data_IF_494941991799
#
_entry.id   IF_494941991799
#
_cell.length_a   1.000
_cell.length_b   1.000
_cell.length_c   1.000
_cell.angle_alpha   90.00
_cell.angle_beta   90.00
_cell.angle_gamma   90.00
#
_symmetry.space_group_name_H-M   'P 1'
#
loop_
_entity.id
_entity.type
_entity.pdbx_description
1 polymer ?
#
# COMPACT_ATOMS: atom_id res chain seq x y z
N UNK A 1 -5.68 -10.30 -16.08
CA UNK A 1 -6.10 -9.29 -15.53
C UNK A 1 -6.65 -8.41 -15.96
N UNK A 2 -7.25 -7.67 -15.67
CA UNK A 2 -7.92 -6.39 -16.58
C UNK A 2 -7.55 -4.79 -15.95
N UNK A 3 -7.13 -4.16 -17.06
CA UNK A 3 -6.65 -2.73 -16.41
C UNK A 3 -7.74 -2.45 -15.49
N UNK A 4 -6.95 -1.47 -14.17
CA UNK A 4 -7.28 -0.81 -12.92
C UNK A 4 -6.85 0.44 -13.36
N UNK A 5 -8.01 1.33 -13.56
CA UNK A 5 -7.72 2.54 -13.54
C UNK A 5 -8.21 3.49 -12.73
N UNK A 6 -7.38 4.39 -12.09
CA UNK A 6 -7.78 5.89 -11.07
C UNK A 6 -7.81 6.88 -11.56
N UNK A 7 -9.19 7.36 -11.64
CA UNK A 7 -9.31 8.82 -12.19
C UNK A 7 -7.90 10.09 -11.18
N UNK A 8 -7.43 10.92 -12.52
CA UNK A 8 -6.56 11.68 -11.65
C UNK A 8 -5.03 10.98 -11.63
N UNK A 9 -4.88 10.00 -11.83
CA UNK A 9 -3.54 8.94 -11.38
C UNK A 9 -3.07 8.40 -12.68
N UNK A 10 -2.05 9.27 -13.42
CA UNK A 10 -0.95 8.71 -14.12
C UNK A 10 -0.60 7.73 -13.62
N UNK A 11 0.25 7.60 -12.54
CA UNK A 11 1.09 6.52 -11.91
C UNK A 11 0.65 6.62 -10.25
N UNK A 12 0.70 5.15 -9.98
CA UNK A 12 0.59 3.96 -8.71
C UNK A 12 1.55 3.70 -8.38
N UNK A 13 2.87 4.37 -7.40
CA UNK A 13 3.87 3.68 -6.98
C UNK A 13 3.47 3.28 -5.78
N UNK A 14 4.02 1.88 -5.12
CA UNK A 14 3.75 1.25 -3.77
C UNK A 14 4.92 0.93 -3.39
N UNK A 15 5.59 1.22 -1.99
CA UNK A 15 7.34 1.06 -2.15
C UNK A 15 6.54 -0.22 -0.30
N UNK A 16 7.06 -1.46 -0.39
CA UNK A 16 6.40 -2.58 0.14
C UNK A 16 7.93 -2.44 1.10
N UNK A 17 8.09 -2.07 2.94
CA UNK A 17 9.42 -2.37 3.24
C UNK A 17 8.52 -3.82 4.19
N UNK A 18 9.06 -4.81 4.05
CA UNK A 18 9.00 -6.08 5.06
C UNK A 18 9.91 -6.75 5.74
N UNK A 19 10.01 -5.80 6.84
CA UNK A 19 10.99 -6.55 7.85
C UNK A 19 12.28 -5.66 7.89
N UNK A 20 13.37 -5.45 8.65
CA UNK A 20 14.51 -4.57 9.26
C UNK A 20 14.28 -3.53 9.52
N UNK A 21 15.84 -2.72 9.75
CA UNK A 21 15.36 -1.79 11.04
C UNK A 21 15.09 -0.43 10.34
N UNK A 22 14.35 -0.37 9.37
CA UNK A 22 13.48 0.62 9.24
C UNK A 22 12.11 0.28 9.07
N UNK A 23 11.60 -1.23 9.57
CA UNK A 23 10.16 -1.59 10.09
C UNK A 23 9.94 -1.00 11.42
N UNK A 24 11.13 -1.68 12.19
CA UNK A 24 11.15 -1.69 13.70
C UNK A 24 11.47 -0.40 14.20
N UNK A 25 11.96 0.84 13.48
CA UNK A 25 12.20 2.37 13.57
C UNK A 25 10.94 3.01 13.49
N UNK A 26 9.78 2.44 12.59
CA UNK A 26 8.80 3.13 12.32
C UNK A 26 8.06 3.25 13.47
N UNK A 27 6.75 4.02 13.06
CA UNK A 27 5.99 4.23 14.54
C UNK A 27 5.07 2.65 14.68
N UNK A 28 4.89 2.28 16.39
CA UNK A 28 5.07 0.72 16.44
C UNK A 28 3.67 0.34 15.63
N UNK A 29 4.46 -0.63 14.72
CA UNK A 29 3.63 -1.87 13.85
C UNK A 29 3.26 -1.11 12.62
N UNK A 30 2.30 -1.85 11.82
CA UNK A 30 1.81 -1.76 10.65
C UNK A 30 1.50 -0.17 10.32
N UNK A 31 2.94 0.74 9.20
CA UNK A 31 2.08 1.70 9.00
C UNK A 31 2.35 1.90 7.39
N UNK A 32 0.93 2.72 6.90
CA UNK A 32 1.64 3.42 5.34
C UNK A 32 1.04 4.80 5.56
N UNK A 33 1.98 5.47 4.39
CA UNK A 33 2.24 7.08 3.74
C UNK A 33 1.81 7.41 2.79
N UNK A 34 1.12 8.32 2.38
CA UNK A 34 1.08 8.32 0.88
C UNK A 34 1.27 9.93 0.63
N UNK A 35 2.04 9.82 -0.75
CA UNK A 35 2.41 11.74 -1.19
C UNK A 35 1.89 11.12 -2.38
N UNK A 36 0.85 12.30 -2.44
CA UNK A 36 0.14 12.43 -4.02
C UNK A 36 1.12 14.16 -4.57
N UNK A 37 1.52 13.80 -5.63
CA UNK A 37 1.72 15.00 -6.63
C UNK A 37 0.82 14.81 -7.89
N UNK A 38 -0.31 16.14 -7.63
CA UNK A 38 -1.42 17.13 -8.76
C UNK A 38 -0.49 16.96 -9.87
N UNK A 39 1.04 17.85 -9.70
CA UNK A 39 1.39 18.01 -11.26
C UNK A 39 1.85 17.13 -12.01
N UNK A 40 2.02 15.74 -11.08
CA UNK A 40 2.83 14.94 -11.71
C UNK A 40 1.46 13.75 -11.86
N UNK A 41 0.48 13.92 -11.67
CA UNK A 41 -0.44 12.48 -11.31
C UNK A 41 -0.21 11.91 -11.11
N UNK A 42 0.85 11.60 -9.60
CA UNK A 42 1.55 10.34 -9.00
C UNK A 42 0.76 10.17 -7.76
N UNK A 43 0.32 9.08 -7.30
CA UNK A 43 0.35 8.87 -5.80
C UNK A 43 1.92 7.77 -5.84
N UNK A 44 2.16 7.66 -4.75
CA UNK A 44 3.36 6.94 -4.27
C UNK A 44 2.70 6.44 -2.52
N UNK A 45 2.95 5.73 -2.26
CA UNK A 45 2.43 4.89 -1.04
C UNK A 45 3.38 4.05 -0.59
N UNK A 46 4.34 4.24 0.81
CA UNK A 46 5.33 3.40 1.40
C UNK A 46 4.58 2.69 2.44
N UNK A 47 4.56 1.67 2.55
CA UNK A 47 4.22 0.72 3.59
C UNK A 47 4.95 -0.42 4.28
N UNK A 48 4.74 -0.15 5.50
CA UNK A 48 6.25 -0.68 6.70
C UNK A 48 5.42 -1.87 7.03
N UNK A 49 5.14 -2.73 7.14
CA UNK A 49 5.47 -4.67 7.63
C UNK A 49 6.51 -4.75 8.55
N UNK A 50 6.08 -4.71 9.95
CA UNK A 50 6.89 -4.94 11.08
C UNK A 50 7.52 -6.33 10.64
N UNK A 51 8.49 -7.17 11.55
CA UNK A 51 9.09 -8.20 11.15
C UNK A 51 8.54 -9.07 11.63
N UNK A 52 7.78 -8.98 12.89
CA UNK A 52 6.94 -9.82 13.57
C UNK A 52 5.81 -10.62 12.94
N UNK A 53 5.35 -9.57 12.14
CA UNK A 53 3.99 -9.67 10.97
C UNK A 53 4.68 -10.53 9.77
N UNK A 54 5.91 -9.84 9.25
CA UNK A 54 6.48 -10.81 8.16
C UNK A 54 6.83 -12.01 8.65
N UNK A 55 7.44 -12.79 10.14
CA UNK A 55 7.31 -13.65 10.44
C UNK A 55 6.23 -14.81 10.72
N UNK A 56 5.52 -14.18 10.81
CA UNK A 56 4.09 -15.26 11.19
C UNK A 56 3.26 -15.88 9.85
N UNK A 57 3.58 -15.41 8.51
CA UNK A 57 3.45 -15.98 7.54
C UNK A 57 4.12 -16.62 6.59
N UNK A 58 3.57 -18.09 6.47
CA UNK A 58 4.18 -19.35 5.62
C UNK A 58 4.45 -18.24 4.38
N UNK A 59 5.62 -19.32 4.06
CA UNK A 59 5.86 -19.27 2.49
C UNK A 59 4.80 -19.93 1.44
N UNK A 60 4.53 -20.55 1.88
CA UNK A 60 3.04 -21.07 1.46
C UNK A 60 2.18 -19.61 0.77
N UNK A 61 2.26 -19.51 1.58
CA UNK A 61 0.97 -17.79 1.59
C UNK A 61 1.06 -16.26 1.70
N UNK A 62 2.78 -16.49 0.80
CA UNK A 62 3.27 -15.46 1.23
C UNK A 62 2.79 -14.08 -0.05
N UNK A 63 2.57 -14.95 -1.09
CA UNK A 63 1.47 -13.84 -2.28
C UNK A 63 0.36 -12.87 -1.53
N UNK A 64 -0.33 -14.08 -1.50
CA UNK A 64 -1.74 -13.83 -0.65
C UNK A 64 -1.41 -12.44 0.32
N UNK A 65 -0.63 -12.97 1.47
CA UNK A 65 0.31 -11.65 2.52
C UNK A 65 0.55 -10.91 1.89
N UNK A 66 1.23 -10.45 1.28
CA UNK A 66 1.64 -9.47 0.29
C UNK A 66 0.65 -8.51 -0.23
N UNK A 67 -0.62 -8.74 -1.38
CA UNK A 67 -1.87 -8.78 -1.63
C UNK A 67 -2.23 -7.89 -0.56
N UNK A 68 -2.33 -8.58 0.59
CA UNK A 68 -3.36 -8.74 2.03
C UNK A 68 -2.54 -7.10 2.59
N UNK A 69 -1.43 -7.25 2.59
CA UNK A 69 -0.65 -5.83 3.32
C UNK A 69 -0.61 -4.73 2.57
N UNK A 70 -0.63 -5.02 0.83
CA UNK A 70 -1.05 -3.62 0.03
C UNK A 70 -2.03 -3.04 0.28
N UNK A 71 -2.62 -3.80 -0.02
CA UNK A 71 -4.76 -3.67 0.67
C UNK A 71 -4.95 -2.94 1.69
N UNK A 72 -4.09 -3.11 2.76
CA UNK A 72 -4.23 -2.80 4.59
C UNK A 72 -3.61 -1.43 4.21
N UNK A 73 -2.51 -1.54 3.02
CA UNK A 73 -1.88 -0.04 3.38
C UNK A 73 -3.05 0.93 2.98
N UNK A 74 -3.10 0.82 1.57
CA UNK A 74 -4.42 1.79 0.62
C UNK A 74 -5.68 2.33 1.46
N UNK A 75 -5.33 1.02 2.62
CA UNK A 75 -6.81 1.33 3.36
C UNK A 75 -6.28 2.48 4.43
N UNK A 76 -5.50 1.99 5.39
CA UNK A 76 -5.05 2.87 5.84
C UNK A 76 -4.37 4.05 5.97
N UNK A 77 -3.85 4.45 4.91
CA UNK A 77 -2.78 5.03 4.41
C UNK A 77 -3.45 6.57 5.27
N UNK A 78 -2.40 7.49 5.49
CA UNK A 78 -3.25 8.74 5.71
C UNK A 78 -3.11 9.91 4.39
N UNK A 79 -3.72 10.34 3.84
CA UNK A 79 -4.38 10.96 2.38
C UNK A 79 -4.29 12.27 2.93
N UNK A 80 -3.18 13.07 2.00
CA UNK A 80 -3.36 14.96 1.79
C UNK A 80 -4.86 15.05 1.42
N UNK A 81 -5.48 16.06 2.19
CA UNK A 81 -6.52 16.78 1.20
C UNK A 81 -6.72 16.76 -0.25
N UNK A 82 -5.65 16.94 -0.97
CA UNK A 82 -5.19 16.63 -2.62
C UNK A 82 -5.20 14.97 -2.95
N UNK A 83 -5.19 14.18 -2.29
CA UNK A 83 -5.10 12.84 -2.41
C UNK A 83 -6.61 12.07 -1.76
N UNK A 84 -7.20 12.77 -0.75
CA UNK A 84 -8.48 12.42 -0.62
C UNK A 84 -9.75 12.64 -1.48
N UNK A 85 -9.39 13.02 -2.80
CA UNK A 85 -10.31 13.11 -4.08
C UNK A 85 -9.83 11.66 -4.73
N UNK A 86 -8.83 11.39 -4.48
CA UNK A 86 -8.74 9.71 -5.55
C UNK A 86 -9.63 8.33 -5.34
N UNK A 87 -10.46 8.40 -6.26
CA UNK A 87 -11.08 7.06 -5.99
C UNK A 87 -9.94 5.59 -6.39
N UNK A 88 -10.16 4.80 -5.22
CA UNK A 88 -8.79 3.80 -4.94
C UNK A 88 -10.20 2.62 -4.66
N UNK A 89 -11.30 2.20 -5.05
CA UNK A 89 -11.92 1.19 -4.39
C UNK A 89 -11.40 0.20 -5.82
N UNK A 90 -11.66 0.33 -7.00
CA UNK A 90 -11.11 -0.38 -8.40
C UNK A 90 -10.09 -1.19 -7.60
N UNK A 91 -8.90 -0.56 -6.80
CA UNK A 91 -7.73 -1.21 -6.90
C UNK A 91 -7.74 -2.22 -5.94
N UNK A 92 -8.29 -1.65 -4.39
CA UNK A 92 -8.63 -2.40 -3.51
C UNK A 92 -9.11 -3.58 -4.08
N UNK A 93 -10.19 -3.23 -4.92
CA UNK A 93 -11.08 -4.81 -5.29
C UNK A 93 -10.18 -5.65 -6.11
N UNK A 94 -9.38 -5.34 -6.95
CA UNK A 94 -8.20 -5.95 -7.57
C UNK A 94 -7.59 -6.72 -6.61
N UNK A 95 -7.02 -6.35 -5.77
CA UNK A 95 -6.25 -6.30 -4.63
C UNK A 95 -6.89 -7.46 -4.16
N UNK A 96 -8.00 -7.88 -3.44
CA UNK A 96 -8.86 -8.62 -2.66
C UNK A 96 -9.24 -10.08 -3.38
N UNK A 97 -9.03 -10.54 -4.85
CA UNK A 97 -8.93 -11.31 -5.39
C UNK A 97 -8.00 -11.33 -5.92
N UNK A 98 -6.82 -11.29 -5.74
CA UNK A 98 -5.26 -11.70 -6.31
C UNK A 98 -4.87 -13.05 -5.15
#
# INVERSE_FOLDING_TARGET
>A
MAPVMVPGVATLGIELFVGGSISDYAESGFSAVAKYSGKKAALTVAIHVPRHDAMAVADADANAAVAGWVARGLESMKRSASAGALDLAGVLAALKRA
#
